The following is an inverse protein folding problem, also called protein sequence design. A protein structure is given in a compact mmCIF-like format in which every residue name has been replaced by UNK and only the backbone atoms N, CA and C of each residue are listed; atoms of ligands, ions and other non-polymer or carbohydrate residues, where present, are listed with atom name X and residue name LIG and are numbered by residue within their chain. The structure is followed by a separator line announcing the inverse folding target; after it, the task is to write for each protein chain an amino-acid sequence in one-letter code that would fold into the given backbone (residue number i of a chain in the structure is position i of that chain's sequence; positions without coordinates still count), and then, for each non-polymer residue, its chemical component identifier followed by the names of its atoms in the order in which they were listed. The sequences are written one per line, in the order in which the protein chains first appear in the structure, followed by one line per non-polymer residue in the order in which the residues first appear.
data_IF_341891720495
#
_entry.id   IF_341891720495
#
_cell.length_a   1.000
_cell.length_b   1.000
_cell.length_c   1.000
_cell.angle_alpha   90.00
_cell.angle_beta   90.00
_cell.angle_gamma   90.00
#
_symmetry.space_group_name_H-M   'P 1'
#
loop_
_entity.id
_entity.type
_entity.pdbx_description
1 polymer ?
#
# COMPACT_ATOMS: atom_id res chain seq x y z
N UNK A 1 -10.16 3.68 12.15
CA UNK A 1 -10.99 3.07 11.13
C UNK A 1 -9.74 2.16 10.69
N UNK A 2 -10.35 1.17 9.75
CA UNK A 2 -9.74 0.06 9.24
C UNK A 2 -9.61 0.11 7.72
N UNK A 3 -7.78 0.46 7.69
CA UNK A 3 -7.45 0.97 6.60
C UNK A 3 -6.19 -0.45 6.11
N UNK A 4 -6.19 -0.65 4.88
CA UNK A 4 -5.45 -1.44 4.05
C UNK A 4 -4.53 0.15 3.40
N UNK A 5 -2.90 -0.18 3.86
CA UNK A 5 -2.01 0.12 3.14
C UNK A 5 -0.88 -0.49 2.01
N UNK A 6 -0.94 0.04 0.70
CA UNK A 6 -0.53 -0.44 -0.07
C UNK A 6 0.87 0.67 -0.25
N UNK A 7 2.16 -0.09 -0.41
CA UNK A 7 3.45 0.98 -0.32
C UNK A 7 4.49 0.19 -0.96
N UNK A 8 5.21 0.78 -1.72
CA UNK A 8 6.52 0.83 -2.10
C UNK A 8 7.39 0.55 -0.86
N UNK A 9 8.19 -0.64 -1.29
CA UNK A 9 9.00 -0.94 -0.38
C UNK A 9 10.33 0.24 -0.22
N UNK A 10 10.24 1.08 -0.83
CA UNK A 10 11.59 1.99 -0.85
C UNK A 10 10.96 2.99 0.44
N UNK A 11 10.02 3.34 0.61
CA UNK A 11 9.51 4.14 1.93
C UNK A 11 9.63 3.20 3.06
N UNK A 12 9.36 2.14 3.40
CA UNK A 12 9.13 0.51 4.26
C UNK A 12 9.70 1.69 5.75
N UNK A 13 10.79 2.21 6.04
CA UNK A 13 10.51 3.04 7.38
C UNK A 13 9.92 3.67 7.72
N UNK A 14 9.75 4.97 7.18
CA UNK A 14 8.82 5.99 7.20
C UNK A 14 7.70 5.71 7.26
N UNK A 15 6.53 4.71 6.33
CA UNK A 15 5.72 4.29 6.16
C UNK A 15 5.13 3.49 7.53
N UNK A 16 6.39 2.73 8.10
CA UNK A 16 6.35 1.77 9.70
C UNK A 16 6.28 3.21 10.96
N UNK A 17 7.27 4.15 10.66
CA UNK A 17 6.90 5.11 11.60
C UNK A 17 5.70 6.12 11.54
N UNK A 18 4.86 5.93 10.02
CA UNK A 18 3.81 6.73 10.56
C UNK A 18 2.62 5.96 11.32
N UNK A 19 2.62 4.26 10.32
CA UNK A 19 1.39 3.57 10.82
C UNK A 19 1.75 3.33 12.39
N UNK A 20 2.94 3.01 13.02
CA UNK A 20 3.00 2.65 14.36
C UNK A 20 2.26 4.23 14.94
N UNK A 21 2.21 5.23 14.39
CA UNK A 21 1.54 6.57 15.67
C UNK A 21 0.20 7.20 14.66
N UNK A 22 -0.56 6.20 13.92
CA UNK A 22 -1.60 6.08 13.03
C UNK A 22 -2.49 5.86 14.32
N UNK A 23 -3.75 6.70 14.78
CA UNK A 23 -4.74 6.44 15.45
C UNK A 23 -6.04 5.82 14.36
N UNK A 24 -5.43 5.32 13.95
CA UNK A 24 -6.32 4.02 12.67
C UNK A 24 -5.77 2.73 12.47
N UNK A 25 -6.28 1.70 13.03
CA UNK A 25 -5.71 0.40 12.37
C UNK A 25 -5.69 -0.07 11.00
N UNK A 26 -4.21 0.35 10.75
CA UNK A 26 -3.32 0.47 9.45
C UNK A 26 -2.63 -0.92 9.44
N UNK A 27 -3.31 -2.08 8.45
CA UNK A 27 -2.61 -3.43 7.77
C UNK A 27 -1.99 -3.13 6.69
N UNK A 28 -0.51 -3.34 6.46
CA UNK A 28 0.43 -3.23 5.66
C UNK A 28 1.12 -3.41 4.74
N UNK A 29 1.07 -3.72 3.10
CA UNK A 29 1.30 -4.41 2.33
C UNK A 29 2.33 -3.69 1.79
N UNK A 30 3.91 -4.15 1.54
CA UNK A 30 4.72 -3.59 0.91
C UNK A 30 4.72 -4.14 -0.14
N UNK A 31 5.08 -3.34 -1.74
CA UNK A 31 5.29 -4.16 -2.84
C UNK A 31 6.82 -4.06 -3.06
N UNK A 32 7.17 -5.16 -4.05
CA UNK A 32 9.32 -4.66 -3.74
C UNK A 32 9.34 -3.36 -5.09
N UNK A 33 10.55 -3.34 -4.18
CA UNK A 33 11.16 -2.16 -5.06
C UNK A 33 11.94 -2.75 -6.67
N UNK A 34 11.57 -1.92 -7.67
CA UNK A 34 11.72 -2.03 -9.08
C UNK A 34 10.55 -2.15 -9.42
N UNK A 35 9.40 -2.08 -8.88
CA UNK A 35 8.20 -2.16 -9.77
C UNK A 35 8.22 -0.60 -10.60
N UNK A 36 8.27 0.38 -10.14
CA UNK A 36 8.70 1.32 -11.51
C UNK A 36 9.37 0.93 -12.93
N UNK A 37 10.52 0.37 -12.35
CA UNK A 37 11.32 0.04 -13.51
C UNK A 37 10.26 -0.29 -14.56
N UNK A 38 9.21 -1.47 -14.43
CA UNK A 38 8.09 -2.03 -15.03
C UNK A 38 7.54 -1.28 -15.88
N UNK A 39 7.36 -0.08 -15.56
CA UNK A 39 7.09 1.35 -16.37
C UNK A 39 5.00 1.58 -15.64
N UNK A 40 4.57 2.85 -15.73
CA UNK A 40 3.55 3.01 -14.72
C UNK A 40 2.57 2.42 -15.25
N UNK A 41 2.52 1.55 -16.76
CA UNK A 41 1.18 0.72 -17.10
C UNK A 41 0.92 -0.38 -16.09
N UNK A 42 2.44 -1.24 -16.14
CA UNK A 42 2.66 -2.65 -15.52
C UNK A 42 2.78 -2.38 -14.17
N UNK A 43 3.32 -1.44 -13.61
CA UNK A 43 3.19 -1.18 -11.75
C UNK A 43 1.86 -0.85 -11.28
N UNK A 44 0.88 0.02 -12.08
CA UNK A 44 -0.83 0.16 -12.35
C UNK A 44 -1.25 -1.49 -12.15
N UNK A 45 -1.06 -1.92 -12.83
CA UNK A 45 -1.64 -3.94 -13.04
C UNK A 45 -1.52 -4.12 -11.59
N UNK A 46 0.10 -4.05 -11.34
CA UNK A 46 0.56 -4.66 -9.99
C UNK A 46 -0.21 -4.29 -9.05
N UNK A 47 -0.30 -2.81 -8.76
CA UNK A 47 -0.64 -2.80 -7.51
C UNK A 47 -2.20 -2.41 -7.57
N UNK A 48 -3.13 -2.83 -8.56
CA UNK A 48 -4.86 -3.23 -8.78
C UNK A 48 -5.30 -4.39 -8.26
N UNK A 49 -3.76 -5.15 -8.50
CA UNK A 49 -4.37 -6.72 -8.71
C UNK A 49 -3.81 -6.88 -6.46
N UNK A 50 -3.43 -6.30 -5.83
CA UNK A 50 -3.55 -5.53 -4.39
C UNK A 50 -4.50 -5.14 -4.08
N UNK A 51 -5.36 -4.22 -4.93
CA UNK A 51 -6.44 -3.49 -4.22
C UNK A 51 -7.43 -4.76 -4.57
N UNK A 52 -7.58 -5.17 -5.90
CA UNK A 52 -8.74 -6.02 -5.61
C UNK A 52 -8.61 -7.23 -4.32
N UNK A 53 -7.65 -7.49 -4.07
CA UNK A 53 -7.61 -8.59 -3.21
C UNK A 53 -7.91 -7.83 -1.77
N UNK A 54 -7.97 -6.81 -1.31
CA UNK A 54 -8.12 -6.11 -0.27
C UNK A 54 -9.97 -6.39 -0.07
N UNK A 55 -10.27 -7.03 1.15
CA UNK A 55 -11.93 -7.18 1.42
C UNK A 55 -12.35 -5.69 1.89
N UNK A 56 -13.51 -5.20 0.93
CA UNK A 56 -13.99 -4.03 1.45
C UNK A 56 -14.99 -4.16 2.53
N UNK A 57 -15.44 -5.54 2.85
CA UNK A 57 -16.24 -5.49 4.07
C UNK A 57 -15.62 -5.11 5.29
N UNK A 58 -13.48 -5.55 4.90
CA UNK A 58 -12.73 -5.31 6.38
C UNK A 58 -12.25 -3.88 6.40
N UNK A 59 -12.44 -3.38 5.16
CA UNK A 59 -10.98 -1.49 5.06
C UNK A 59 -12.24 -0.61 4.70
N UNK A 60 -12.49 0.30 5.13
CA UNK A 60 -13.02 1.42 4.75
C UNK A 60 -12.59 2.17 4.01
N UNK A 61 -10.95 2.18 3.19
CA UNK A 61 -10.73 2.85 2.72
C UNK A 61 -8.80 2.14 2.21
N UNK A 62 -8.20 2.42 0.57
CA UNK A 62 -7.08 1.74 0.48
C UNK A 62 -6.60 2.86 0.48
N UNK A 63 -4.85 3.03 1.07
CA UNK A 63 -4.06 4.53 0.50
C UNK A 63 -2.87 3.34 0.04
N UNK A 64 -2.58 4.59 -0.91
CA UNK A 64 -1.19 4.59 -1.57
C UNK A 64 0.22 5.28 -0.96
N UNK A 65 1.13 4.66 -0.87
CA UNK A 65 2.34 5.06 -0.88
C UNK A 65 3.55 4.82 -1.80
N UNK A 66 3.09 5.73 -2.80
CA UNK A 66 4.27 6.05 -3.90
C UNK A 66 4.72 7.00 -4.48
N UNK A 67 6.01 6.94 -5.02
CA UNK A 67 6.47 8.37 -5.42
C UNK A 67 6.99 8.14 -6.71
#
# INVERSE_FOLDING_TARGET
MNLKLISCEVLYREMCWLVARSPNQVDVEFLPKGLHDLGGAKMREGIQQVIDRAAPEKYEAVLLGYV
#
